data_IF_059594280636
#
_entry.id   IF_059594280636
#
_cell.length_a   1.000
_cell.length_b   1.000
_cell.length_c   1.000
_cell.angle_alpha   90.00
_cell.angle_beta   90.00
_cell.angle_gamma   90.00
#
_symmetry.space_group_name_H-M   'P 1'
#
loop_
_entity.id
_entity.type
_entity.pdbx_description
1 polymer ?
#
# COMPACT_ATOMS: atom_id res chain seq x y z
N UNK A 1 -24.55 -22.86 27.72
CA UNK A 1 -23.65 -22.40 26.97
C UNK A 1 -24.03 -21.18 26.25
N UNK A 2 -23.33 -20.07 27.11
CA UNK A 2 -23.34 -18.60 27.32
C UNK A 2 -23.03 -18.01 26.42
N UNK A 3 -23.73 -17.04 25.47
CA UNK A 3 -23.27 -16.34 24.72
C UNK A 3 -22.81 -15.02 25.27
N UNK A 4 -21.59 -14.73 25.53
CA UNK A 4 -21.17 -13.64 25.89
C UNK A 4 -21.84 -12.39 25.25
N UNK A 5 -22.95 -11.86 25.36
CA UNK A 5 -23.45 -10.46 24.93
C UNK A 5 -22.32 -9.31 24.75
N UNK A 6 -21.52 -9.21 23.99
CA UNK A 6 -20.84 -8.09 23.50
C UNK A 6 -21.57 -6.44 23.45
N UNK A 7 -21.44 -5.78 25.06
CA UNK A 7 -22.02 -4.38 24.66
C UNK A 7 -21.18 -3.82 23.45
N UNK A 8 -21.84 -3.18 22.70
CA UNK A 8 -21.29 -1.99 21.62
C UNK A 8 -22.11 -0.33 22.15
N UNK A 9 -21.07 0.47 22.63
CA UNK A 9 -21.13 1.68 23.46
C UNK A 9 -20.97 2.52 22.44
N UNK A 10 -21.51 3.85 22.08
CA UNK A 10 -22.01 4.58 21.15
C UNK A 10 -21.14 5.95 21.35
N UNK A 11 -19.67 6.32 21.00
CA UNK A 11 -19.17 7.66 22.05
C UNK A 11 -19.30 8.59 21.05
N UNK A 12 -19.90 10.03 21.00
CA UNK A 12 -19.93 11.16 19.82
C UNK A 12 -18.61 11.62 20.21
N UNK A 13 -17.65 12.47 18.80
CA UNK A 13 -17.07 13.36 18.97
C UNK A 13 -17.61 14.53 19.28
N UNK A 14 -17.08 15.37 20.02
CA UNK A 14 -17.72 16.63 20.06
C UNK A 14 -17.81 16.92 21.79
N UNK A 15 -16.76 17.97 22.43
CA UNK A 15 -16.77 18.17 23.57
C UNK A 15 -18.15 18.20 24.66
N UNK A 16 -17.98 17.92 25.74
CA UNK A 16 -18.70 17.87 26.55
C UNK A 16 -19.51 16.17 26.80
N UNK A 17 -19.15 15.72 28.02
CA UNK A 17 -19.70 14.69 28.44
C UNK A 17 -19.88 13.36 27.84
N UNK A 18 -18.92 12.23 28.41
CA UNK A 18 -19.34 10.59 28.44
C UNK A 18 -20.86 10.32 28.90
N UNK A 19 -21.87 10.72 27.55
CA UNK A 19 -23.15 9.87 27.93
C UNK A 19 -23.12 8.89 27.24
N UNK A 20 -22.72 7.66 27.93
CA UNK A 20 -23.10 6.44 27.18
C UNK A 20 -24.70 6.20 27.09
N UNK A 21 -24.63 6.21 25.79
CA UNK A 21 -26.17 5.99 25.16
C UNK A 21 -26.17 4.50 25.27
N UNK A 22 -27.06 3.97 26.36
CA UNK A 22 -27.43 3.04 25.99
C UNK A 22 -28.82 3.12 25.66
N UNK A 23 -29.32 3.19 24.29
CA UNK A 23 -30.50 2.95 23.89
C UNK A 23 -31.32 1.86 23.81
N UNK A 24 -32.04 1.78 24.23
CA UNK A 24 -33.26 0.61 24.17
C UNK A 24 -33.09 -0.34 23.23
N UNK A 25 -33.06 -1.56 23.36
CA UNK A 25 -32.60 -2.64 22.10
C UNK A 25 -33.70 -3.19 21.19
N UNK A 26 -34.57 -2.10 21.11
CA UNK A 26 -35.71 -2.76 21.15
C UNK A 26 -36.42 -1.82 19.11
N UNK A 27 -35.26 -0.93 18.54
CA UNK A 27 -35.24 -1.06 17.24
C UNK A 27 -34.91 -1.85 16.33
N UNK A 28 -35.14 -2.37 15.15
CA UNK A 28 -34.50 -3.08 14.22
C UNK A 28 -33.54 -2.26 13.54
N UNK A 29 -33.39 -0.91 12.92
CA UNK A 29 -32.75 -0.50 12.53
C UNK A 29 -31.26 -0.51 13.46
N UNK A 30 -31.20 -0.07 14.93
CA UNK A 30 -29.89 0.04 15.80
C UNK A 30 -29.33 -1.52 15.64
N UNK A 31 -30.20 -2.35 15.79
CA UNK A 31 -29.81 -4.03 15.81
C UNK A 31 -29.28 -4.20 14.49
N UNK A 32 -29.54 -4.02 13.53
CA UNK A 32 -29.07 -4.36 12.38
C UNK A 32 -27.58 -3.52 11.76
N UNK A 33 -27.97 -2.36 12.32
CA UNK A 33 -26.45 -1.42 11.89
C UNK A 33 -25.46 -1.80 13.00
N UNK A 34 -25.66 -2.55 14.34
CA UNK A 34 -24.80 -3.55 15.15
C UNK A 34 -24.29 -4.47 14.77
N UNK A 35 -25.34 -5.57 14.51
CA UNK A 35 -24.69 -6.62 13.47
C UNK A 35 -23.66 -6.96 12.16
N UNK A 36 -24.18 -5.52 11.54
CA UNK A 36 -22.87 -5.73 10.49
C UNK A 36 -21.70 -5.16 10.79
N UNK A 37 -22.13 -3.62 11.85
CA UNK A 37 -20.23 -3.71 12.51
C UNK A 37 -19.57 -4.55 13.30
N UNK A 38 -20.34 -5.14 13.93
CA UNK A 38 -19.86 -6.98 15.14
C UNK A 38 -18.90 -7.51 13.48
N UNK A 39 -20.33 -8.19 12.45
CA UNK A 39 -19.51 -9.27 11.51
C UNK A 39 -18.28 -8.24 10.72
N UNK A 40 -18.32 -7.19 10.46
CA UNK A 40 -17.30 -6.86 10.03
C UNK A 40 -15.90 -6.35 10.52
N UNK A 41 -16.19 -6.31 12.22
CA UNK A 41 -15.53 -6.87 13.23
C UNK A 41 -14.62 -7.89 13.12
N UNK A 42 -15.35 -8.68 13.07
CA UNK A 42 -14.98 -10.62 13.24
C UNK A 42 -14.27 -10.42 12.05
N UNK A 43 -14.66 -10.29 10.92
CA UNK A 43 -14.19 -10.19 9.38
C UNK A 43 -12.79 -9.35 9.30
N UNK A 44 -12.57 -8.40 10.54
CA UNK A 44 -11.22 -7.84 10.02
C UNK A 44 -11.34 -7.10 8.79
N UNK A 45 -13.02 -6.48 8.58
CA UNK A 45 -13.04 -5.87 7.67
C UNK A 45 -12.64 -4.18 7.36
N UNK A 46 -12.04 -3.87 6.42
CA UNK A 46 -11.82 -2.22 6.56
C UNK A 46 -12.94 -1.54 5.89
N UNK A 47 -14.07 -2.08 5.65
CA UNK A 47 -15.11 -0.94 5.14
C UNK A 47 -16.69 -1.90 4.82
N UNK A 48 -17.13 -1.55 5.19
CA UNK A 48 -18.64 -2.29 5.18
C UNK A 48 -19.44 -1.22 3.77
N UNK A 49 -20.02 -2.04 2.91
CA UNK A 49 -20.16 -1.03 1.77
C UNK A 49 -22.11 -1.82 1.54
N UNK A 50 -23.09 -0.93 1.78
CA UNK A 50 -24.40 -0.78 1.88
C UNK A 50 -24.68 -0.16 0.56
N UNK A 51 -25.02 -1.16 -0.30
CA UNK A 51 -25.78 -0.50 -1.84
C UNK A 51 -27.00 -0.96 -1.92
N UNK A 52 -27.64 -0.10 -2.10
CA UNK A 52 -29.03 -0.37 -2.89
C UNK A 52 -29.01 -0.48 -4.01
N UNK A 53 -30.01 -1.90 -4.30
CA UNK A 53 -30.62 -2.06 -5.82
C UNK A 53 -31.66 -1.90 -5.74
N UNK A 54 -32.52 -2.03 -7.00
CA UNK A 54 -33.45 -2.41 -7.38
C UNK A 54 -34.88 -3.03 -6.56
N UNK A 55 -34.79 -4.02 -6.02
CA UNK A 55 -35.41 -5.21 -5.32
C UNK A 55 -34.61 -5.48 -3.64
N UNK A 56 -33.53 -5.09 -3.26
CA UNK A 56 -33.09 -5.54 -2.62
C UNK A 56 -31.42 -4.78 -2.18
N UNK A 57 -31.25 -4.27 -1.04
CA UNK A 57 -29.81 -4.14 -0.42
C UNK A 57 -28.78 -5.04 -0.11
N UNK A 58 -27.92 -4.81 -0.97
CA UNK A 58 -25.99 -5.46 -1.12
C UNK A 58 -25.54 -4.90 0.04
N UNK A 59 -25.20 -5.56 0.89
CA UNK A 59 -24.13 -5.82 2.17
C UNK A 59 -22.91 -6.24 1.35
N UNK A 60 -21.75 -5.65 1.15
CA UNK A 60 -20.42 -6.28 0.67
C UNK A 60 -19.36 -5.98 2.44
N UNK A 61 -18.45 -6.49 2.55
CA UNK A 61 -17.41 -6.72 3.44
C UNK A 61 -16.10 -6.42 2.19
N UNK A 62 -14.84 -4.80 2.92
CA UNK A 62 -13.54 -5.40 2.19
C UNK A 62 -12.89 -5.94 3.26
N UNK A 63 -12.16 -7.41 2.78
CA UNK A 63 -11.37 -7.94 3.96
C UNK A 63 -10.43 -7.66 2.84
N UNK A 64 -9.11 -8.16 3.49
CA UNK A 64 -8.00 -7.39 3.06
C UNK A 64 -7.62 -7.31 1.82
N UNK A 65 -8.31 -5.88 1.55
CA UNK A 65 -8.07 -5.01 0.38
C UNK A 65 -8.98 -5.58 -0.92
N UNK A 66 -9.80 -6.76 -1.10
CA UNK A 66 -11.44 -7.50 -1.48
C UNK A 66 -12.58 -7.51 -1.20
N UNK A 67 -13.20 -6.99 -1.97
CA UNK A 67 -14.88 -6.86 -1.70
C UNK A 67 -15.11 -8.11 -1.69
N UNK A 68 -15.36 -8.68 -0.52
CA UNK A 68 -16.21 -10.03 -0.58
C UNK A 68 -17.86 -10.36 -0.86
N UNK A 69 -18.55 -11.51 -1.80
CA UNK A 69 -19.79 -11.59 -1.43
C UNK A 69 -20.33 -11.19 -0.56
N UNK A 70 -21.37 -10.64 -0.25
CA UNK A 70 -22.08 -9.94 0.80
C UNK A 70 -23.61 -10.53 1.00
N UNK A 71 -24.02 -10.36 1.93
CA UNK A 71 -25.70 -11.07 2.69
C UNK A 71 -26.68 -9.67 1.52
N UNK A 72 -27.90 -10.28 1.75
CA UNK A 72 -28.89 -9.49 0.58
C UNK A 72 -29.56 -8.66 1.75
N UNK A 73 -29.81 -7.78 2.12
CA UNK A 73 -31.00 -7.49 3.00
C UNK A 73 -32.60 -6.80 1.91
N UNK A 74 -33.78 -7.03 2.67
CA UNK A 74 -34.91 -6.59 1.84
C UNK A 74 -34.89 -5.31 2.08
N UNK A 75 -35.50 -4.47 0.87
CA UNK A 75 -35.75 -2.86 0.38
C UNK A 75 -35.79 -2.12 1.58
N UNK A 76 -36.68 -2.57 2.21
CA UNK A 76 -37.23 -1.71 3.19
C UNK A 76 -36.70 -1.91 4.68
N UNK A 77 -35.53 -2.36 4.76
CA UNK A 77 -34.64 -1.18 5.88
C UNK A 77 -33.89 -0.57 5.29
N UNK A 78 -33.82 -0.31 3.96
CA UNK A 78 -32.92 0.82 3.36
C UNK A 78 -33.22 2.26 4.21
N UNK A 79 -34.03 2.60 4.29
CA UNK A 79 -34.03 3.99 4.78
C UNK A 79 -33.87 4.30 6.51
N UNK A 80 -35.01 2.86 6.95
CA UNK A 80 -34.48 3.32 8.73
C UNK A 80 -32.86 3.19 8.81
N UNK A 81 -31.75 2.28 7.84
CA UNK A 81 -30.39 2.07 8.36
C UNK A 81 -29.64 3.06 7.78
N UNK A 82 -29.82 4.00 6.55
CA UNK A 82 -29.43 4.89 6.42
C UNK A 82 -29.40 6.42 7.37
N UNK A 83 -30.71 6.30 7.65
CA UNK A 83 -30.95 7.19 9.20
C UNK A 83 -30.47 7.02 10.36
N UNK A 84 -29.96 5.71 10.60
CA UNK A 84 -29.40 5.45 11.92
C UNK A 84 -28.27 5.45 11.52
N UNK A 85 -27.31 5.41 10.44
CA UNK A 85 -25.87 6.03 10.24
C UNK A 85 -26.06 7.46 10.32
N UNK A 86 -26.53 8.01 9.67
CA UNK A 86 -26.56 9.47 9.86
C UNK A 86 -26.92 9.90 11.40
N UNK A 87 -27.89 9.28 12.31
CA UNK A 87 -28.16 9.87 13.63
C UNK A 87 -26.60 9.58 13.95
N UNK A 88 -25.80 8.59 13.64
CA UNK A 88 -24.88 7.90 14.89
C UNK A 88 -23.70 8.74 14.40
N UNK A 89 -23.53 9.83 13.17
CA UNK A 89 -22.73 10.81 12.41
C UNK A 89 -23.38 12.13 13.13
N UNK A 90 -23.92 12.54 13.38
CA UNK A 90 -24.63 13.91 13.17
C UNK A 90 -25.20 14.31 12.09
N UNK A 91 -25.69 13.35 11.09
CA UNK A 91 -25.83 14.22 9.76
C UNK A 91 -27.06 14.03 9.73
N UNK A 92 -27.64 15.23 8.76
CA UNK A 92 -28.56 16.02 8.42
C UNK A 92 -29.67 13.79 7.74
N UNK A 93 -30.32 14.15 8.31
CA UNK A 93 -31.21 12.61 7.89
C UNK A 93 -32.57 13.06 6.73
N UNK A 94 -32.92 14.27 7.08
CA UNK A 94 -33.90 14.97 6.08
C UNK A 94 -33.32 14.82 4.73
N UNK A 95 -32.03 15.36 4.82
CA UNK A 95 -31.37 15.48 2.90
C UNK A 95 -30.77 14.35 2.72
N UNK A 96 -31.59 13.68 0.87
CA UNK A 96 -30.69 12.62 0.79
C UNK A 96 -30.39 12.98 -0.72
N UNK A 97 -30.49 14.35 -1.20
CA UNK A 97 -30.19 14.60 -2.50
C UNK A 97 -28.43 14.94 -2.85
N UNK A 98 -27.51 15.31 -1.69
CA UNK A 98 -26.69 15.21 -1.37
C UNK A 98 -25.74 14.68 -0.70
N UNK A 99 -24.35 14.02 -1.60
CA UNK A 99 -23.36 13.25 -0.01
C UNK A 99 -23.15 14.22 1.30
N UNK A 100 -23.02 13.30 1.95
CA UNK A 100 -22.63 13.48 3.33
C UNK A 100 -21.91 12.60 4.14
N UNK A 101 -20.94 12.91 4.57
CA UNK A 101 -19.71 12.59 5.27
C UNK A 101 -19.21 12.45 6.80
N UNK A 102 -19.50 11.50 8.01
CA UNK A 102 -19.29 12.27 9.34
C UNK A 102 -18.94 11.05 9.59
N UNK A 103 -18.29 11.16 11.16
CA UNK A 103 -17.97 9.91 11.99
C UNK A 103 -18.48 9.85 13.17
N UNK A 104 -17.87 8.46 13.78
CA UNK A 104 -18.76 8.54 14.94
C UNK A 104 -17.46 6.98 16.10
N UNK A 105 -17.48 7.00 16.89
CA UNK A 105 -16.81 6.01 17.57
C UNK A 105 -17.69 4.80 18.69
N UNK A 106 -17.25 4.16 18.90
CA UNK A 106 -18.06 3.17 19.49
C UNK A 106 -16.68 1.89 20.25
N UNK A 107 -17.29 1.57 21.26
CA UNK A 107 -16.39 0.44 22.14
C UNK A 107 -16.76 -1.01 21.88
N UNK A 108 -15.78 -1.38 21.41
CA UNK A 108 -16.00 -3.29 20.86
C UNK A 108 -14.74 -3.72 21.68
N UNK A 109 -15.07 -4.85 22.81
CA UNK A 109 -14.07 -5.82 23.55
C UNK A 109 -13.57 -4.93 24.42
N UNK A 110 -13.31 -3.52 24.84
CA UNK A 110 -12.72 -2.71 25.15
C UNK A 110 -12.34 -1.68 24.63
N UNK A 111 -12.09 -2.04 23.50
CA UNK A 111 -11.46 -0.84 22.29
C UNK A 111 -12.18 -0.13 21.99
N UNK A 112 -11.91 0.79 21.72
CA UNK A 112 -12.28 2.56 21.08
C UNK A 112 -12.20 2.43 19.14
N UNK A 113 -13.05 1.80 18.71
CA UNK A 113 -12.80 2.15 17.24
C UNK A 113 -13.54 3.33 16.67
N UNK A 114 -12.85 4.04 15.97
CA UNK A 114 -13.38 5.46 15.19
C UNK A 114 -13.96 4.59 13.59
N UNK A 115 -15.40 4.83 13.46
CA UNK A 115 -15.91 4.70 11.96
C UNK A 115 -16.05 5.87 11.62
N UNK A 116 -15.87 5.82 10.07
CA UNK A 116 -16.25 6.82 9.17
C UNK A 116 -17.62 6.46 8.13
N UNK A 117 -18.22 7.40 8.15
CA UNK A 117 -19.53 6.91 7.07
C UNK A 117 -19.41 8.22 6.05
N UNK A 118 -19.76 7.33 4.63
CA UNK A 118 -20.20 8.37 3.70
C UNK A 118 -21.08 8.11 3.10
N UNK A 119 -22.26 9.11 2.48
CA UNK A 119 -23.54 8.56 2.14
C UNK A 119 -23.46 9.65 0.54
N UNK A 120 -24.33 8.89 -0.05
CA UNK A 120 -23.66 8.74 -1.71
C UNK A 120 -25.16 9.01 -2.44
N UNK A 121 -26.00 9.65 -2.88
CA UNK A 121 -26.94 9.49 -3.38
C UNK A 121 -26.96 8.77 -4.62
N UNK A 122 -27.97 7.58 -5.10
CA UNK A 122 -27.64 6.63 -5.93
C UNK A 122 -29.05 6.59 -6.60
N UNK A 123 -29.26 5.78 -7.88
CA UNK A 123 -30.84 5.03 -8.58
C UNK A 123 -31.39 5.60 -7.55
N UNK A 124 -30.79 4.14 -6.92
CA UNK A 124 -32.20 3.31 -6.07
C UNK A 124 -32.04 3.97 -4.45
N UNK A 125 -31.39 4.67 -3.95
CA UNK A 125 -31.31 5.46 -2.66
C UNK A 125 -30.27 5.68 -2.26
N UNK A 126 -29.87 5.99 -0.96
CA UNK A 126 -28.38 6.53 -0.54
C UNK A 126 -27.39 5.09 -0.30
N UNK A 127 -26.67 5.05 -1.05
CA UNK A 127 -25.09 4.18 -1.08
C UNK A 127 -24.39 4.32 0.75
N UNK A 128 -24.40 3.78 1.36
CA UNK A 128 -23.56 3.81 2.34
C UNK A 128 -21.98 3.13 2.42
N UNK A 129 -21.03 3.80 2.63
CA UNK A 129 -19.85 3.17 3.05
C UNK A 129 -19.03 3.68 4.22
N UNK A 130 -19.33 2.45 5.60
CA UNK A 130 -18.68 2.42 6.82
C UNK A 130 -17.32 2.19 6.51
N UNK A 131 -16.09 3.11 6.75
CA UNK A 131 -15.08 2.68 7.01
C UNK A 131 -14.59 2.36 8.31
N UNK A 132 -13.51 1.51 8.79
CA UNK A 132 -13.29 1.19 9.96
C UNK A 132 -12.16 1.59 10.55
N UNK A 133 -11.69 2.22 11.37
CA UNK A 133 -10.65 2.50 11.33
C UNK A 133 -9.73 2.06 12.86
N UNK A 134 -9.40 0.31 12.40
CA UNK A 134 -8.81 -0.30 13.73
C UNK A 134 -7.01 0.29 13.92
N UNK A 135 -6.81 0.95 15.18
CA UNK A 135 -5.56 1.58 16.07
C UNK A 135 -4.83 0.39 15.90
N UNK A 136 -5.12 -0.66 16.21
CA UNK A 136 -3.82 -1.84 16.26
C UNK A 136 -3.21 -2.13 15.00
N UNK A 137 -3.95 -1.77 13.73
CA UNK A 137 -3.11 -1.90 12.67
C UNK A 137 -2.25 -0.79 11.99
N UNK A 138 -2.55 0.56 12.55
CA UNK A 138 -1.70 1.57 12.96
C UNK A 138 -0.32 1.36 13.30
N UNK A 139 0.01 0.94 14.55
CA UNK A 139 1.34 0.37 14.96
C UNK A 139 2.24 -0.52 15.04
N UNK A 140 2.35 -0.62 13.75
CA UNK A 140 3.05 -1.79 13.07
C UNK A 140 4.50 -0.80 13.65
N UNK A 141 5.75 -1.66 14.04
CA UNK A 141 7.12 -1.70 14.14
C UNK A 141 7.60 -1.44 12.82
N UNK A 142 8.69 -0.81 12.52
CA UNK A 142 9.52 -0.93 11.23
C UNK A 142 9.74 -2.28 11.08
N UNK A 143 10.35 -3.17 11.71
CA UNK A 143 10.40 -4.83 11.71
C UNK A 143 9.54 -5.38 11.80
N UNK A 144 8.00 -5.11 11.88
CA UNK A 144 6.48 -5.61 11.51
C UNK A 144 6.67 -5.35 10.29
N UNK A 145 6.67 -3.88 9.72
CA UNK A 145 6.34 -4.09 7.90
C UNK A 145 6.96 -5.15 7.33
N UNK A 146 7.79 -5.66 7.21
CA UNK A 146 8.15 -6.93 6.23
C UNK A 146 8.86 -6.60 5.43
N UNK A 147 9.35 -5.44 5.57
CA UNK A 147 10.78 -5.51 4.83
C UNK A 147 11.92 -6.63 4.71
N UNK A 148 12.38 -6.70 3.70
CA UNK A 148 14.35 -7.47 3.67
C UNK A 148 15.06 -6.97 4.74
N UNK A 149 15.71 -7.69 5.45
CA UNK A 149 16.60 -7.10 6.44
C UNK A 149 17.51 -5.96 5.88
N UNK A 150 17.87 -6.17 4.63
CA UNK A 150 19.35 -5.12 3.91
C UNK A 150 18.82 -4.12 3.88
N UNK A 151 17.21 -3.98 3.24
CA UNK A 151 16.59 -2.71 3.05
C UNK A 151 16.21 -1.65 4.35
N UNK A 152 15.59 -2.57 5.57
CA UNK A 152 15.55 -2.40 6.60
C UNK A 152 16.50 -1.54 7.59
N UNK A 153 17.64 -2.23 7.04
CA UNK A 153 18.81 -1.32 7.53
C UNK A 153 18.92 -0.05 7.02
N UNK A 154 19.26 -0.32 5.83
CA UNK A 154 19.40 1.25 4.47
C UNK A 154 18.31 2.15 5.40
N UNK A 155 17.32 1.84 5.42
CA UNK A 155 15.71 3.12 6.38
C UNK A 155 16.22 3.36 7.47
N UNK A 156 16.68 2.29 8.34
CA UNK A 156 17.17 2.83 9.74
C UNK A 156 18.17 3.92 9.70
N UNK A 157 19.16 3.54 8.66
CA UNK A 157 19.97 4.61 8.64
C UNK A 157 19.28 5.75 7.92
N UNK A 158 18.67 5.95 7.08
CA UNK A 158 18.02 6.95 6.43
C UNK A 158 17.38 7.94 7.44
N UNK A 159 16.40 7.32 8.59
CA UNK A 159 15.67 8.08 9.11
C UNK A 159 16.46 8.52 10.58
N UNK A 160 18.16 8.08 10.76
CA UNK A 160 19.01 8.81 12.15
C UNK A 160 19.87 9.41 11.17
N UNK A 161 19.10 10.11 10.11
CA UNK A 161 19.76 11.50 9.32
C UNK A 161 19.26 13.04 9.85
N UNK A 162 20.06 13.65 10.33
CA UNK A 162 19.65 15.20 10.64
C UNK A 162 18.66 15.89 9.81
N UNK A 163 18.68 15.59 8.45
CA UNK A 163 17.74 15.99 7.27
C UNK A 163 17.93 15.00 6.04
N UNK A 164 17.21 15.57 4.80
CA UNK A 164 16.76 15.06 3.83
C UNK A 164 15.47 14.39 3.46
N UNK A 165 15.05 14.26 2.61
CA UNK A 165 13.70 13.50 2.18
C UNK A 165 13.77 12.15 2.18
N UNK A 166 12.67 11.30 2.64
CA UNK A 166 12.11 10.35 2.46
C UNK A 166 10.41 10.08 1.76
N UNK A 167 10.93 9.87 0.81
CA UNK A 167 9.28 8.97 0.37
C UNK A 167 9.10 7.74 0.03
N UNK A 168 8.16 7.89 0.65
CA UNK A 168 6.85 6.49 0.70
C UNK A 168 5.89 6.36 -0.57
N UNK A 169 5.91 5.62 -1.24
CA UNK A 169 5.57 5.70 -2.33
C UNK A 169 4.49 4.52 -2.90
N UNK A 170 3.23 4.57 -4.01
CA UNK A 170 2.64 3.46 -4.06
C UNK A 170 0.84 4.03 -4.31
N UNK A 171 0.18 3.35 -4.61
CA UNK A 171 -1.19 3.70 -4.44
C UNK A 171 -2.05 3.52 -3.34
N UNK A 172 -2.81 3.84 -3.71
CA UNK A 172 -4.11 3.74 -2.69
C UNK A 172 -4.48 2.11 -1.88
N UNK A 173 -4.03 2.39 -0.39
CA UNK A 173 -4.17 1.32 0.09
C UNK A 173 -2.88 0.48 0.10
N UNK A 174 -1.70 0.76 -0.94
CA UNK A 174 -0.52 0.16 -0.22
C UNK A 174 0.62 0.18 1.26
N UNK A 175 -0.83 0.66 2.17
CA UNK A 175 0.23 0.81 3.35
C UNK A 175 1.17 2.15 3.31
N UNK A 176 1.21 3.09 2.80
CA UNK A 176 1.93 4.14 2.93
C UNK A 176 2.12 4.97 4.55
N UNK A 177 1.00 4.92 4.47
CA UNK A 177 0.71 6.03 6.08
C UNK A 177 1.23 5.25 7.32
N UNK A 178 1.29 3.71 7.05
CA UNK A 178 1.48 2.79 8.26
C UNK A 178 3.07 2.85 8.21
N UNK A 179 3.49 3.05 7.13
CA UNK A 179 5.12 3.14 6.82
C UNK A 179 5.26 4.52 7.69
N UNK A 180 5.07 5.38 7.21
CA UNK A 180 5.19 6.63 7.76
C UNK A 180 5.07 6.66 8.96
N UNK A 181 4.01 6.41 9.56
CA UNK A 181 3.62 6.55 10.78
C UNK A 181 4.80 5.62 11.79
N UNK A 182 5.19 4.21 11.24
CA UNK A 182 5.92 3.39 11.89
C UNK A 182 7.61 3.99 11.97
N UNK A 183 7.91 4.97 10.64
CA UNK A 183 9.10 5.48 10.75
C UNK A 183 8.78 6.67 11.94
N UNK A 184 7.81 7.49 12.29
CA UNK A 184 8.21 8.62 13.12
C UNK A 184 7.90 7.90 14.36
N UNK A 185 7.46 6.72 14.82
CA UNK A 185 7.54 6.62 16.15
C UNK A 185 9.01 5.62 16.03
N UNK A 186 9.84 5.25 15.19
CA UNK A 186 11.39 4.81 15.40
C UNK A 186 11.66 6.01 15.59
N UNK A 187 11.55 7.26 15.15
CA UNK A 187 12.06 8.59 15.05
C UNK A 187 11.94 9.53 16.76
N UNK A 188 10.76 9.21 17.19
CA UNK A 188 10.07 9.86 18.39
C UNK A 188 10.86 9.50 19.99
N UNK A 189 11.58 10.33 20.37
CA UNK A 189 12.56 10.23 21.51
C UNK A 189 11.94 11.89 22.19
N UNK A 190 12.18 11.88 23.34
CA UNK A 190 12.27 13.11 24.12
C UNK A 190 13.35 13.65 23.25
N UNK A 191 12.94 15.17 23.38
CA UNK A 191 14.11 16.29 22.61
C UNK A 191 13.73 16.33 21.28
N UNK A 192 12.88 15.71 20.34
CA UNK A 192 12.82 15.60 19.13
C UNK A 192 11.45 16.23 19.00
N UNK A 193 11.01 17.54 17.82
CA UNK A 193 9.64 18.23 17.42
C UNK A 193 9.56 17.50 16.54
N UNK A 194 8.41 17.09 16.14
CA UNK A 194 7.91 15.82 15.39
C UNK A 194 6.48 17.03 15.00
N UNK A 195 6.20 17.23 13.85
CA UNK A 195 5.34 18.06 13.48
C UNK A 195 4.59 17.25 12.07
N UNK A 196 3.77 17.01 11.89
CA UNK A 196 2.54 16.58 10.58
C UNK A 196 1.71 17.23 10.35
N UNK A 197 1.21 17.15 8.64
CA UNK A 197 0.39 17.67 8.19
C UNK A 197 -0.12 16.87 7.47
N UNK A 198 -1.55 16.69 7.47
CA UNK A 198 -2.51 15.36 7.03
C UNK A 198 -3.73 15.74 6.56
N UNK A 199 -4.23 15.18 5.34
CA UNK A 199 -5.81 15.23 4.96
C UNK A 199 -6.33 13.82 4.64
N UNK A 200 -7.15 13.43 5.61
CA UNK A 200 -7.10 13.64 6.91
C UNK A 200 -5.75 13.22 8.09
N UNK A 201 -6.14 13.33 9.65
CA UNK A 201 -5.48 12.64 10.59
C UNK A 201 -5.83 11.22 10.33
N UNK A 202 -5.19 9.97 10.32
CA UNK A 202 -6.28 8.57 10.07
C UNK A 202 -6.00 8.16 11.56
N UNK A 203 -4.77 8.18 12.28
CA UNK A 203 -4.69 7.84 13.81
C UNK A 203 -3.82 9.55 14.61
N UNK A 204 -4.25 8.78 15.81
CA UNK A 204 -3.63 10.04 16.80
C UNK A 204 -2.11 9.53 17.05
N UNK A 205 -0.96 10.24 16.59
CA UNK A 205 0.20 9.40 17.41
C UNK A 205 0.28 10.22 18.94
N UNK A 206 0.98 9.77 20.14
CA UNK A 206 1.21 10.67 21.16
C UNK A 206 2.24 10.92 21.08
N UNK A 207 2.96 12.44 21.78
CA UNK A 207 4.21 13.34 22.03
C UNK A 207 4.28 13.52 19.99
N UNK A 208 3.61 14.04 19.23
CA UNK A 208 3.60 13.97 18.16
C UNK A 208 2.52 15.21 17.67
N UNK A 209 3.14 16.43 17.05
CA UNK A 209 2.18 17.64 16.99
C UNK A 209 1.46 17.31 15.60
N UNK A 210 -0.24 16.81 15.58
CA UNK A 210 -0.28 16.38 14.18
C UNK A 210 -1.88 17.78 13.84
N UNK A 211 -1.17 18.36 12.65
CA UNK A 211 -1.90 19.11 11.88
C UNK A 211 -3.02 18.61 10.62
N UNK A 212 -3.99 19.05 10.59
CA UNK A 212 -4.88 18.13 9.87
C UNK A 212 -5.48 19.69 8.76
N UNK A 213 -5.21 18.84 7.56
CA UNK A 213 -6.05 20.23 6.60
C UNK A 213 -7.05 20.64 6.68
N UNK A 214 -7.33 22.14 6.09
CA UNK A 214 -9.15 22.21 6.16
C UNK A 214 -8.52 23.52 5.59
N UNK A 215 -9.17 23.05 3.64
CA UNK A 215 -9.36 24.08 2.83
C UNK A 215 -10.66 25.10 3.23
N UNK A 216 -11.47 24.77 3.54
CA UNK A 216 -12.90 25.32 4.02
C UNK A 216 -12.08 26.67 4.74
N UNK A 217 -11.19 26.67 5.54
CA UNK A 217 -10.87 28.14 6.42
C UNK A 217 -9.14 28.50 5.46
N UNK A 218 -8.96 27.91 4.39
CA UNK A 218 -7.66 27.63 3.74
C UNK A 218 -6.46 27.63 4.12
N UNK A 219 -6.26 26.61 5.28
CA UNK A 219 -5.34 25.45 5.99
C UNK A 219 -4.96 24.57 4.60
N UNK A 220 -4.49 24.54 4.38
CA UNK A 220 -3.54 24.23 2.58
C UNK A 220 -2.41 23.11 3.12
N UNK A 221 -1.82 21.96 3.03
CA UNK A 221 -0.58 21.38 2.89
C UNK A 221 0.61 22.41 3.12
N UNK A 222 0.61 23.13 1.74
CA UNK A 222 1.65 24.10 1.77
C UNK A 222 1.66 25.49 2.43
N UNK A 223 0.82 25.95 2.85
CA UNK A 223 0.30 26.64 4.15
C UNK A 223 0.93 26.62 5.21
N UNK A 224 0.22 25.24 5.28
CA UNK A 224 0.60 24.63 6.63
C UNK A 224 2.04 24.67 6.95
N UNK A 225 2.97 23.71 5.89
CA UNK A 225 4.09 23.49 5.56
C UNK A 225 4.85 24.65 5.95
N UNK A 226 4.83 25.97 5.19
CA UNK A 226 5.32 26.93 5.41
C UNK A 226 5.32 27.63 7.04
N UNK A 227 3.98 27.40 7.60
CA UNK A 227 4.10 27.78 9.00
C UNK A 227 5.14 26.69 10.11
N UNK A 228 4.74 25.69 9.66
CA UNK A 228 5.42 24.49 10.17
C UNK A 228 6.53 24.71 10.30
N UNK A 229 7.65 25.22 9.44
CA UNK A 229 9.34 25.95 9.45
C UNK A 229 9.15 26.95 10.64
N UNK A 230 8.39 27.53 11.17
CA UNK A 230 8.90 28.38 11.80
C UNK A 230 8.51 28.18 13.25
N UNK A 231 8.01 26.89 13.92
CA UNK A 231 7.66 26.10 14.98
C UNK A 231 8.83 25.06 15.47
N UNK A 232 10.23 25.42 14.76
CA UNK A 232 11.38 24.91 15.27
C UNK A 232 11.20 23.11 14.97
N UNK A 233 11.07 22.68 14.06
CA UNK A 233 10.55 21.24 13.65
C UNK A 233 12.10 20.45 13.41
N UNK A 234 12.41 19.39 14.21
CA UNK A 234 13.56 18.49 13.64
C UNK A 234 13.41 18.10 12.58
N UNK A 235 11.55 17.18 12.67
CA UNK A 235 11.14 16.41 11.36
C UNK A 235 10.00 16.62 11.10
N UNK A 236 9.38 16.71 10.18
CA UNK A 236 8.44 16.86 9.48
C UNK A 236 7.51 15.93 8.61
N UNK A 237 6.61 15.42 9.09
CA UNK A 237 5.74 14.57 7.57
C UNK A 237 4.98 15.65 6.85
N UNK A 238 4.58 15.46 5.58
CA UNK A 238 3.63 16.20 4.57
C UNK A 238 3.09 14.67 4.37
N UNK A 239 1.66 14.66 4.65
CA UNK A 239 1.09 13.20 4.49
C UNK A 239 1.11 12.87 3.04
N UNK A 240 1.01 13.79 1.72
CA UNK A 240 1.24 13.73 0.29
C UNK A 240 1.88 15.15 0.12
N UNK A 241 2.81 14.61 -0.99
CA UNK A 241 2.48 15.81 -2.17
C UNK A 241 1.93 15.95 -3.68
N UNK A 242 1.47 16.80 -3.84
CA UNK A 242 -0.01 16.80 -4.89
C UNK A 242 0.71 17.55 -5.74
N UNK A 243 0.98 19.00 -5.57
CA UNK A 243 1.37 19.66 -6.41
C UNK A 243 2.79 20.55 -6.35
N UNK A 244 3.27 21.15 -7.49
CA UNK A 244 4.43 21.68 -6.72
C UNK A 244 5.12 22.35 -5.96
N UNK A 245 4.26 23.33 -5.34
CA UNK A 245 4.57 24.43 -4.26
C UNK A 245 4.37 23.59 -3.13
N UNK A 246 3.94 22.20 -2.77
CA UNK A 246 4.23 21.54 -1.64
C UNK A 246 5.56 21.10 -2.13
N UNK A 247 5.72 20.27 -3.22
CA UNK A 247 7.01 19.67 -3.23
C UNK A 247 8.30 20.40 -3.35
N UNK A 248 8.51 21.82 -3.47
CA UNK A 248 9.06 23.10 -3.31
C UNK A 248 9.55 23.62 -1.91
N UNK A 249 8.61 23.22 -1.21
CA UNK A 249 9.06 23.51 0.43
C UNK A 249 9.53 22.19 0.97
N UNK A 250 9.02 21.32 0.82
CA UNK A 250 9.24 20.19 1.43
C UNK A 250 10.65 19.87 1.11
N UNK A 251 11.10 19.74 -0.36
CA UNK A 251 12.43 19.53 -0.99
C UNK A 251 13.62 20.82 0.19
N UNK A 252 13.15 22.33 0.00
CA UNK A 252 14.02 22.91 0.73
C UNK A 252 13.95 22.70 2.17
N UNK A 253 12.97 22.68 3.02
CA UNK A 253 13.08 21.73 4.26
C UNK A 253 14.22 20.52 4.35
N UNK A 254 14.02 19.82 3.59
CA UNK A 254 14.99 18.89 3.48
C UNK A 254 16.27 19.12 3.25
N UNK A 255 16.42 19.94 2.22
CA UNK A 255 17.94 20.79 2.13
C UNK A 255 18.30 21.59 3.62
N UNK A 256 17.86 22.08 4.02
CA UNK A 256 18.02 23.41 5.24
C UNK A 256 18.19 22.87 6.56
N UNK A 257 18.13 21.78 6.64
CA UNK A 257 18.32 20.69 7.87
C UNK A 257 17.30 20.05 8.67
N UNK A 258 16.11 19.81 7.99
CA UNK A 258 14.79 19.29 8.50
C UNK A 258 14.91 17.89 7.73
N UNK A 259 14.57 16.89 9.04
CA UNK A 259 14.21 15.32 8.14
C UNK A 259 12.61 15.44 7.83
N UNK A 260 12.15 15.30 6.54
CA UNK A 260 11.39 15.23 5.82
C UNK A 260 10.64 14.00 5.40
N UNK A 261 9.32 13.56 5.57
CA UNK A 261 8.65 12.35 5.16
C UNK A 261 7.46 12.76 4.68
N UNK A 262 7.57 12.04 3.18
CA UNK A 262 5.97 12.48 2.48
C UNK A 262 5.73 11.34 2.15
N UNK A 263 4.44 11.31 0.86
CA UNK A 263 4.23 10.56 -0.01
C UNK A 263 3.79 10.79 -1.32
N UNK A 264 3.71 10.20 -1.92
CA UNK A 264 3.36 10.45 -3.68
C UNK A 264 2.87 9.22 -4.40
N UNK A 265 2.16 9.26 -5.30
CA UNK A 265 1.35 7.88 -5.80
C UNK A 265 2.13 7.76 -7.37
N UNK A 266 2.84 7.31 -7.09
CA UNK A 266 3.97 7.13 -8.37
C UNK A 266 4.27 5.28 -8.54
N UNK A 267 4.11 4.53 -9.58
CA UNK A 267 3.96 3.21 -9.30
C UNK A 267 5.35 2.60 -8.82
N UNK A 268 6.54 3.20 -9.31
CA UNK A 268 7.88 2.63 -8.66
C UNK A 268 8.66 3.79 -7.97
N UNK A 269 9.47 3.51 -7.59
CA UNK A 269 10.80 4.31 -6.78
C UNK A 269 11.64 5.05 -7.87
N UNK A 270 12.13 4.84 -9.32
CA UNK A 270 12.83 4.93 -9.89
C UNK A 270 12.15 6.01 -11.13
N UNK A 271 10.28 6.00 -11.48
CA UNK A 271 9.35 7.13 -11.81
C UNK A 271 8.97 7.63 -10.89
N UNK A 272 9.34 7.90 -9.67
CA UNK A 272 9.13 9.03 -8.90
C UNK A 272 9.86 10.25 -9.03
N UNK A 273 11.05 9.98 -9.52
CA UNK A 273 12.16 10.77 -9.80
C UNK A 273 11.80 11.49 -11.02
N UNK A 274 11.53 10.48 -11.66
CA UNK A 274 10.74 11.45 -12.88
C UNK A 274 9.58 12.01 -12.72
N UNK A 275 8.65 11.99 -12.22
CA UNK A 275 7.49 12.75 -11.80
C UNK A 275 7.74 14.23 -10.81
N UNK A 276 8.77 14.11 -10.09
CA UNK A 276 9.58 15.09 -9.79
C UNK A 276 9.69 16.03 -10.32
N UNK A 277 10.74 15.69 -11.80
CA UNK A 277 11.13 16.39 -12.77
C UNK A 277 10.78 16.62 -13.52
N UNK A 278 8.94 16.12 -13.70
CA UNK A 278 8.30 16.54 -14.22
C UNK A 278 7.11 17.88 -13.66
N UNK A 279 7.34 17.73 -12.57
CA UNK A 279 6.51 18.97 -11.84
C UNK A 279 7.61 20.15 -11.40
N UNK A 280 8.87 20.30 -12.52
CA UNK A 280 9.19 21.90 -12.48
C UNK A 280 10.08 21.91 -11.53
N UNK A 281 10.74 20.76 -10.26
CA UNK A 281 11.76 20.89 -9.43
C UNK A 281 13.19 20.74 -10.19
N UNK A 282 13.99 21.31 -9.51
CA UNK A 282 15.31 21.54 -10.04
C UNK A 282 16.34 20.32 -9.25
N UNK A 283 17.04 19.60 -10.37
CA UNK A 283 17.97 18.61 -10.46
C UNK A 283 19.00 18.47 -9.54
N UNK A 284 19.80 19.61 -8.89
CA UNK A 284 20.60 19.64 -8.01
C UNK A 284 19.41 19.34 -6.35
N UNK A 285 18.27 20.35 -6.58
CA UNK A 285 17.67 20.01 -5.50
C UNK A 285 17.21 18.58 -4.92
N UNK A 286 16.68 17.91 -6.13
CA UNK A 286 16.35 16.51 -6.01
C UNK A 286 17.68 15.36 -5.46
N UNK A 287 18.81 16.00 -6.01
CA UNK A 287 19.90 15.07 -5.70
C UNK A 287 20.71 15.48 -4.55
N UNK A 288 20.32 16.72 -4.01
CA UNK A 288 21.12 16.84 -3.00
C UNK A 288 19.97 16.58 -1.64
N UNK A 289 18.83 16.73 -1.50
CA UNK A 289 17.91 16.85 -0.57
C UNK A 289 17.33 14.98 -0.59
N UNK A 290 16.75 14.60 -1.31
CA UNK A 290 16.35 12.83 -1.38
C UNK A 290 17.00 11.71 -0.68
N UNK A 291 17.24 11.02 -0.14
CA UNK A 291 17.70 10.28 1.14
C UNK A 291 16.92 8.74 0.16
N UNK A 292 16.39 8.62 0.36
CA UNK A 292 15.62 7.61 -0.57
C UNK A 292 13.95 7.27 -0.96
N UNK A 293 13.30 6.54 -1.88
CA UNK A 293 12.54 6.32 -2.04
C UNK A 293 11.87 4.66 -1.65
N UNK A 294 10.82 4.60 -1.08
CA UNK A 294 10.69 3.35 -0.62
C UNK A 294 9.04 3.19 -1.21
N UNK A 295 8.90 2.22 -2.53
CA UNK A 295 7.86 1.56 -2.90
C UNK A 295 7.33 0.85 -2.58
N UNK A 296 5.90 0.85 -2.04
CA UNK A 296 5.06 -0.34 -1.62
C UNK A 296 4.11 -0.96 -2.34
N UNK A 297 3.84 -2.07 -2.19
CA UNK A 297 2.35 -2.75 -2.52
C UNK A 297 2.33 -3.56 -1.24
N UNK A 298 0.72 -3.51 -1.03
CA UNK A 298 0.35 -5.11 -0.19
C UNK A 298 -0.41 -6.07 -0.91
N UNK A 299 0.09 -7.16 -0.63
CA UNK A 299 -0.46 -8.36 -0.99
C UNK A 299 -1.27 -9.03 -0.55
N UNK A 300 -2.47 -10.20 -0.51
CA UNK A 300 -2.95 -11.01 0.39
C UNK A 300 -1.50 -12.56 0.92
N UNK A 301 -1.84 -12.46 2.11
CA UNK A 301 -0.40 -13.34 2.38
C UNK A 301 -1.58 -14.50 2.59
N UNK A 302 -0.51 -16.16 2.13
CA UNK A 302 -1.29 -17.05 2.03
C UNK A 302 -1.56 -17.70 3.48
N UNK A 303 -2.90 -18.01 3.41
CA UNK A 303 -3.59 -18.90 4.71
C UNK A 303 -2.32 -20.07 5.48
N UNK A 304 -1.58 -19.74 6.45
CA UNK A 304 -0.79 -21.16 7.29
C UNK A 304 -1.45 -22.36 7.16
N UNK A 305 -2.77 -22.14 7.87
CA UNK A 305 -3.37 -23.37 8.01
C UNK A 305 -3.75 -24.42 6.67
N UNK A 306 -4.16 -23.83 6.08
CA UNK A 306 -4.33 -24.46 4.51
C UNK A 306 -2.99 -24.37 3.48
N UNK A 307 -1.94 -23.93 4.00
CA UNK A 307 -0.87 -23.76 2.91
C UNK A 307 -0.62 -25.10 2.03
N UNK A 308 -0.49 -25.20 0.74
CA UNK A 308 0.00 -26.73 0.07
C UNK A 308 0.82 -25.97 -1.08
N UNK A 309 1.62 -26.96 -1.72
CA UNK A 309 2.09 -26.53 -2.83
C UNK A 309 1.06 -26.43 -4.12
N UNK A 310 1.56 -25.36 -5.03
CA UNK A 310 0.83 -25.35 -5.80
C UNK A 310 1.71 -24.78 -7.03
N UNK A 311 0.85 -25.49 -8.33
CA UNK A 311 1.75 -25.36 -9.68
C UNK A 311 0.73 -24.44 -10.47
N UNK A 312 1.58 -22.46 -10.59
CA UNK A 312 0.79 -21.62 -11.28
C UNK A 312 -0.08 -22.11 -12.42
N UNK A 313 -0.61 -21.23 -12.66
CA UNK A 313 -1.58 -21.57 -14.37
C UNK A 313 -0.25 -21.15 -15.17
N UNK A 314 -0.13 -21.92 -16.37
CA UNK A 314 0.17 -21.82 -17.54
C UNK A 314 0.37 -20.45 -18.41
N UNK A 315 -1.21 -20.08 -18.21
CA UNK A 315 -1.59 -19.28 -18.87
C UNK A 315 -0.71 -17.75 -18.18
N UNK A 316 -0.93 -17.96 -17.02
CA UNK A 316 -0.51 -16.77 -16.09
C UNK A 316 1.05 -16.52 -16.47
N UNK A 317 2.14 -18.04 -16.39
CA UNK A 317 3.21 -18.25 -16.85
C UNK A 317 3.64 -17.08 -18.05
N UNK A 318 2.81 -18.07 -19.48
CA UNK A 318 2.97 -17.50 -20.70
C UNK A 318 2.43 -15.85 -20.82
N UNK A 319 1.45 -15.37 -20.41
CA UNK A 319 1.47 -13.85 -20.25
C UNK A 319 2.22 -12.99 -19.60
N UNK A 320 2.87 -13.40 -18.58
CA UNK A 320 4.23 -13.00 -17.84
C UNK A 320 5.26 -13.13 -18.07
N UNK A 321 5.70 -14.55 -19.39
CA UNK A 321 6.65 -14.69 -20.15
C UNK A 321 7.67 -14.98 -18.96
N UNK A 322 7.20 -15.60 -17.36
CA UNK A 322 8.00 -16.45 -16.77
C UNK A 322 8.30 -17.87 -17.17
N UNK A 323 9.68 -18.07 -17.90
CA UNK A 323 10.68 -19.10 -17.68
C UNK A 323 10.35 -19.82 -16.39
N UNK A 324 9.38 -20.25 -16.25
CA UNK A 324 10.09 -21.32 -13.99
C UNK A 324 10.64 -22.40 -14.69
N UNK A 325 11.29 -22.84 -13.78
CA UNK A 325 12.49 -23.96 -13.96
C UNK A 325 11.09 -24.97 -13.34
N UNK A 326 11.31 -26.55 -13.93
CA UNK A 326 10.22 -27.54 -13.35
C UNK A 326 10.60 -27.64 -11.82
N UNK A 327 11.44 -26.98 -11.24
CA UNK A 327 11.96 -27.48 -9.83
C UNK A 327 11.65 -26.85 -8.81
N UNK A 328 10.89 -25.68 -9.39
CA UNK A 328 10.78 -24.48 -8.93
C UNK A 328 9.10 -24.44 -8.26
N UNK A 329 9.00 -24.88 -6.92
CA UNK A 329 7.54 -24.83 -6.23
C UNK A 329 7.09 -23.35 -5.90
N UNK A 330 5.93 -23.43 -6.03
CA UNK A 330 4.92 -21.68 -5.20
C UNK A 330 3.96 -22.67 -4.73
N UNK A 331 3.39 -21.65 -3.83
CA UNK A 331 2.26 -21.97 -2.38
C UNK A 331 1.35 -21.47 -2.89
N UNK A 332 -0.29 -21.93 -2.21
CA UNK A 332 -1.16 -21.45 -2.28
C UNK A 332 -1.92 -21.59 -1.28
N UNK A 333 -3.32 -20.83 -0.57
CA UNK A 333 -4.27 -21.60 0.35
C UNK A 333 -5.31 -22.36 -0.46
N UNK A 334 -5.41 -23.59 0.10
CA UNK A 334 -6.94 -24.22 -0.97
C UNK A 334 -8.01 -23.98 0.01
N UNK A 335 -7.98 -23.14 1.21
CA UNK A 335 -9.67 -22.58 1.45
C UNK A 335 -9.82 -23.26 2.73
N UNK A 336 -9.65 -23.15 4.02
CA UNK A 336 -10.24 -23.65 5.12
C UNK A 336 -10.94 -22.33 6.44
N UNK A 337 -11.94 -23.50 7.21
CA UNK A 337 -12.20 -22.49 8.68
C UNK A 337 -11.73 -21.27 9.00
N UNK A 338 -10.25 -21.39 9.09
CA UNK A 338 -9.32 -20.42 9.76
C UNK A 338 -9.26 -18.99 8.51
N UNK A 339 -9.28 -18.95 7.62
CA UNK A 339 -9.38 -18.00 6.54
C UNK A 339 -10.48 -17.96 5.83
N UNK A 340 -11.79 -18.37 5.78
CA UNK A 340 -12.93 -18.68 5.76
C UNK A 340 -13.55 -18.98 4.37
N UNK A 341 -12.66 -19.65 4.24
CA UNK A 341 -12.32 -20.22 2.66
C UNK A 341 -12.00 -19.77 1.61
N UNK A 342 -11.23 -18.50 1.99
CA UNK A 342 -10.26 -17.67 0.77
C UNK A 342 -9.10 -18.04 1.10
N UNK A 343 -8.07 -19.17 1.47
CA UNK A 343 -6.76 -19.56 1.46
C UNK A 343 -5.67 -18.67 1.51
N UNK A 344 -6.62 -16.87 2.01
CA UNK A 344 -5.90 -16.35 2.30
C UNK A 344 -5.79 -15.41 3.39
N UNK A 345 -4.72 -14.97 4.57
CA UNK A 345 -5.50 -14.36 5.48
C UNK A 345 -4.20 -13.02 6.56
N UNK A 346 -4.74 -12.02 6.27
CA UNK A 346 -4.03 -10.61 6.18
C UNK A 346 -3.35 -10.52 4.71
N UNK A 347 -2.40 -9.04 5.30
CA UNK A 347 -1.60 -9.04 4.19
C UNK A 347 -0.08 -8.73 4.19
N UNK A 348 1.05 -8.93 3.13
CA UNK A 348 2.36 -8.60 3.36
C UNK A 348 2.98 -7.78 2.81
N UNK A 349 3.48 -6.88 3.32
CA UNK A 349 4.33 -5.81 2.21
C UNK A 349 5.36 -6.36 1.08
N UNK A 350 5.17 -5.63 -0.28
CA UNK A 350 6.25 -5.88 -0.75
C UNK A 350 6.62 -4.36 -1.08
N UNK A 351 8.18 -4.57 -1.09
CA UNK A 351 8.77 -3.55 -1.25
C UNK A 351 10.05 -3.17 -2.40
N UNK A 352 10.57 -2.03 -2.84
CA UNK A 352 11.67 -1.72 -3.48
C UNK A 352 11.88 -0.03 -3.19
N UNK A 353 12.96 -0.30 -2.21
CA UNK A 353 13.95 0.97 -1.64
C UNK A 353 15.14 1.60 -2.81
N UNK A 354 14.87 2.55 -3.10
CA UNK A 354 16.05 3.30 -4.26
C UNK A 354 16.56 4.43 -2.95
N UNK A 355 18.16 4.03 -2.99
CA UNK A 355 19.09 4.54 -1.95
C UNK A 355 19.71 5.77 -3.06
N UNK A 356 19.47 7.20 -2.67
CA UNK A 356 20.23 8.23 -3.53
C UNK A 356 21.71 7.99 -3.27
N UNK A 357 22.27 6.75 -3.78
CA UNK A 357 24.25 7.22 -3.86
C UNK A 357 24.44 8.50 -4.43
N UNK A 358 25.50 8.65 -4.73
CA UNK A 358 26.45 9.33 -5.29
C UNK A 358 26.19 8.87 -7.23
N UNK A 359 26.35 7.86 -7.52
CA UNK A 359 25.90 7.04 -9.02
C UNK A 359 24.80 7.73 -9.17
N UNK A 360 23.60 7.81 -8.36
CA UNK A 360 22.12 7.84 -8.31
C UNK A 360 21.93 9.44 -8.71
N UNK A 361 22.69 10.10 -7.80
CA UNK A 361 22.76 11.84 -7.88
C UNK A 361 23.19 12.19 -9.10
N UNK A 362 24.26 11.40 -9.93
CA UNK A 362 24.66 11.99 -11.05
C UNK A 362 23.88 11.66 -12.22
N UNK A 363 23.17 10.47 -12.01
CA UNK A 363 21.92 10.28 -13.26
C UNK A 363 21.27 11.31 -12.82
N UNK A 364 20.20 11.82 -11.83
CA UNK A 364 19.41 12.57 -11.68
C UNK A 364 20.01 14.45 -11.87
N UNK A 365 21.82 14.26 -12.16
CA UNK A 365 21.99 15.89 -12.17
C UNK A 365 22.30 15.82 -14.00
N UNK A 366 22.39 14.87 -14.69
CA UNK A 366 22.23 14.58 -16.00
C UNK A 366 21.23 14.43 -16.02
N UNK A 367 19.94 14.27 -15.91
CA UNK A 367 18.51 13.56 -16.32
C UNK A 367 18.67 12.48 -16.84
N UNK A 368 19.50 11.88 -16.56
CA UNK A 368 19.32 10.39 -17.07
C UNK A 368 18.06 9.57 -17.32
N UNK A 369 17.76 8.78 -18.43
CA UNK A 369 16.60 7.91 -18.27
C UNK A 369 16.44 7.38 -17.30
N UNK A 370 15.00 7.01 -17.35
CA UNK A 370 14.20 6.03 -16.37
C UNK A 370 14.92 4.65 -16.06
N UNK A 371 15.25 4.18 -17.55
CA UNK A 371 16.27 3.04 -17.95
C UNK A 371 17.67 2.76 -17.46
N UNK A 372 18.17 4.04 -17.71
CA UNK A 372 19.22 3.87 -16.93
C UNK A 372 19.34 4.22 -15.54
N UNK A 373 18.59 4.83 -14.81
CA UNK A 373 18.71 5.45 -13.47
C UNK A 373 18.46 3.93 -12.75
N UNK A 374 17.22 3.04 -13.60
CA UNK A 374 16.94 1.68 -12.90
C UNK A 374 18.12 0.59 -12.57
N UNK A 375 18.57 0.91 -13.82
CA UNK A 375 19.74 -0.26 -14.24
C UNK A 375 21.08 -0.07 -12.94
N UNK A 376 21.21 1.37 -13.15
CA UNK A 376 22.36 1.67 -11.73
C UNK A 376 22.00 1.12 -10.49
N UNK A 377 20.28 1.38 -9.74
CA UNK A 377 19.87 1.04 -9.05
C UNK A 377 20.31 -0.29 -8.42
N UNK A 378 19.59 -1.34 -9.37
CA UNK A 378 19.63 -2.53 -9.00
C UNK A 378 21.28 -2.93 -9.05
N UNK A 379 22.50 -2.54 -9.91
CA UNK A 379 23.46 -2.88 -9.50
C UNK A 379 24.57 -2.33 -8.28
N UNK A 380 23.59 -0.90 -7.74
CA UNK A 380 24.15 -0.83 -6.24
C UNK A 380 22.84 -1.53 -5.18
N UNK A 381 22.35 -3.13 -5.69
CA UNK A 381 21.63 -3.78 -5.07
C UNK A 381 20.04 -3.23 -4.62
N UNK A 382 19.40 -2.90 -5.60
CA UNK A 382 18.07 -2.26 -5.67
C UNK A 382 17.62 -3.71 -5.58
N UNK A 383 16.52 -4.46 -4.78
CA UNK A 383 15.22 -4.98 -5.10
C UNK A 383 14.17 -4.46 -5.59
N UNK A 384 13.76 -4.92 -6.60
CA UNK A 384 12.45 -4.35 -7.59
C UNK A 384 11.27 -5.09 -6.72
N UNK A 385 10.06 -4.48 -7.12
CA UNK A 385 8.95 -4.92 -6.93
C UNK A 385 8.67 -6.55 -6.85
N UNK A 386 8.61 -6.37 -8.54
CA UNK A 386 8.81 -7.84 -9.51
C UNK A 386 9.54 -8.88 -8.62
N UNK A 387 11.10 -8.70 -8.14
CA UNK A 387 11.83 -9.68 -7.85
C UNK A 387 11.53 -9.80 -5.91
N UNK A 388 10.92 -9.29 -5.44
CA UNK A 388 10.71 -8.92 -3.72
C UNK A 388 9.37 -9.89 -3.96
N UNK A 389 8.62 -9.33 -4.56
CA UNK A 389 7.37 -10.57 -4.70
C UNK A 389 7.92 -11.88 -5.42
N UNK A 390 8.26 -12.13 -5.94
CA UNK A 390 8.75 -13.52 -6.40
C UNK A 390 9.54 -14.32 -5.31
N UNK A 391 10.49 -13.52 -4.59
CA UNK A 391 10.95 -14.26 -3.57
C UNK A 391 10.21 -14.77 -2.10
N UNK A 392 9.22 -13.84 -2.07
CA UNK A 392 7.73 -14.15 -0.99
C UNK A 392 6.81 -15.10 -1.41
N UNK A 393 7.34 -15.47 -2.84
CA UNK A 393 5.99 -16.38 -3.75
C UNK A 393 7.00 -17.53 -3.36
N UNK A 394 8.27 -17.48 -3.47
CA UNK A 394 8.93 -18.74 -3.79
C UNK A 394 9.00 -18.83 -2.21
N UNK A 395 9.12 -18.35 -0.79
CA UNK A 395 9.05 -18.84 0.16
C UNK A 395 7.74 -18.96 0.90
N UNK A 396 6.87 -19.20 -0.08
CA UNK A 396 5.07 -19.39 0.30
C UNK A 396 4.40 -18.65 0.95
N UNK A 397 5.00 -17.23 1.40
CA UNK A 397 4.36 -16.32 1.82
C UNK A 397 2.96 -15.79 1.22
N UNK A 398 2.80 -15.74 0.00
CA UNK A 398 2.39 -15.34 -0.71
C UNK A 398 1.91 -15.83 -2.08
N UNK A 399 0.70 -16.01 -2.74
CA UNK A 399 0.72 -16.76 -3.83
C UNK A 399 1.53 -15.87 -5.40
N UNK A 400 1.51 -17.08 -6.57
CA UNK A 400 2.44 -15.92 -7.56
C UNK A 400 1.38 -15.28 -8.22
N UNK A 401 0.21 -16.15 -7.85
CA UNK A 401 -1.52 -15.36 -8.48
C UNK A 401 -1.85 -13.42 -8.15
N UNK A 402 -1.54 -13.43 -7.03
CA UNK A 402 -1.77 -12.96 -5.87
C UNK A 402 -0.49 -11.76 -6.41
N UNK A 403 0.46 -12.18 -6.58
CA UNK A 403 1.61 -11.24 -6.81
C UNK A 403 1.43 -10.41 -7.52
N UNK A 404 1.09 -11.06 -9.00
CA UNK A 404 1.21 -10.51 -10.05
C UNK A 404 -0.21 -9.90 -10.54
N UNK A 405 -1.37 -9.97 -9.58
CA UNK A 405 -2.60 -9.18 -9.52
C UNK A 405 -2.53 -7.72 -9.16
N UNK A 406 -0.88 -7.72 -8.25
CA UNK A 406 -0.69 -6.15 -7.40
C UNK A 406 0.55 -5.60 -8.13
N UNK A 407 1.35 -6.10 -8.22
CA UNK A 407 2.77 -5.84 -8.81
C UNK A 407 2.87 -4.89 -10.31
N UNK A 408 2.87 -3.98 -10.89
CA UNK A 408 2.91 -3.54 -11.90
C UNK A 408 3.56 -4.38 -12.87
N UNK A 409 3.42 -4.94 -14.50
CA UNK A 409 4.63 -5.97 -14.58
C UNK A 409 4.36 -5.23 -16.54
N UNK A 410 5.03 -4.64 -17.07
CA UNK A 410 5.33 -4.37 -18.27
C UNK A 410 5.03 -5.75 -19.29
N UNK A 411 4.14 -5.98 -19.64
CA UNK A 411 3.65 -7.48 -20.88
C UNK A 411 4.45 -6.74 -22.48
N UNK A 412 5.51 -7.37 -22.04
CA UNK A 412 6.45 -7.44 -23.61
C UNK A 412 8.05 -7.09 -23.21
N UNK A 413 8.28 -6.81 -21.66
CA UNK A 413 9.37 -6.68 -21.12
C UNK A 413 10.04 -8.04 -20.78
N UNK A 414 11.52 -8.04 -21.88
CA UNK A 414 12.29 -9.17 -21.48
C UNK A 414 12.73 -9.12 -20.03
N UNK A 415 12.40 -9.93 -19.63
CA UNK A 415 12.93 -10.38 -18.18
C UNK A 415 14.36 -11.56 -17.97
N UNK A 416 14.86 -11.80 -16.95
CA UNK A 416 15.80 -12.84 -16.86
C UNK A 416 14.38 -13.75 -16.61
N UNK A 417 14.90 -15.41 -17.27
CA UNK A 417 14.06 -16.03 -16.77
C UNK A 417 14.59 -16.71 -15.27
N UNK A 418 15.06 -16.36 -14.65
CA UNK A 418 15.89 -16.69 -13.44
C UNK A 418 15.07 -15.76 -12.20
N UNK A 419 15.59 -14.62 -12.42
CA UNK A 419 15.37 -13.81 -11.53
C UNK A 419 14.29 -12.25 -12.03
N UNK A 420 13.92 -12.47 -13.19
CA UNK A 420 13.21 -11.75 -13.63
C UNK A 420 13.52 -10.02 -13.95
N UNK A 421 14.48 -9.65 -13.74
CA UNK A 421 15.39 -8.53 -13.70
C UNK A 421 15.03 -7.96 -15.40
N UNK A 422 14.68 -6.94 -15.55
CA UNK A 422 14.44 -6.09 -16.54
C UNK A 422 15.78 -6.66 -17.95
N UNK A 423 15.45 -6.80 -18.80
CA UNK A 423 16.58 -7.22 -19.81
C UNK A 423 16.23 -6.50 -20.97
N UNK A 424 17.46 -5.76 -21.53
CA UNK A 424 17.60 -4.91 -22.68
C UNK A 424 17.85 -5.88 -23.48
N UNK A 425 17.72 -5.76 -24.99
CA UNK A 425 17.40 -6.51 -26.17
C UNK A 425 19.20 -6.85 -26.70
N UNK A 426 20.22 -6.38 -25.99
CA UNK A 426 21.66 -6.76 -26.24
C UNK A 426 22.34 -7.25 -25.04
N UNK A 427 21.96 -7.98 -23.72
CA UNK A 427 22.32 -8.37 -22.96
C UNK A 427 22.92 -9.81 -23.05
N UNK A 428 23.96 -10.28 -23.09
CA UNK A 428 24.76 -11.44 -23.05
C UNK A 428 24.23 -12.11 -22.03
N UNK A 429 24.48 -11.77 -20.81
CA UNK A 429 24.15 -12.61 -19.35
C UNK A 429 22.82 -11.19 -18.75
N UNK A 430 22.18 -12.08 -17.46
CA UNK A 430 21.51 -10.82 -16.68
C UNK A 430 22.49 -10.42 -16.02
N UNK A 431 22.70 -9.21 -15.69
CA UNK A 431 23.24 -7.84 -15.09
C UNK A 431 23.39 -8.18 -13.24
N UNK A 432 21.80 -8.78 -13.02
CA UNK A 432 21.62 -8.86 -11.68
C UNK A 432 21.87 -10.51 -10.96
N UNK A 433 21.45 -11.38 -12.09
CA UNK A 433 22.15 -13.08 -11.40
C UNK A 433 23.17 -13.45 -12.11
N UNK A 434 23.92 -12.94 -13.02
CA UNK A 434 24.84 -13.42 -14.42
C UNK A 434 24.31 -14.37 -14.63
N UNK A 435 22.96 -14.76 -15.03
CA UNK A 435 22.76 -15.84 -15.89
C UNK A 435 22.89 -15.88 -17.28
N UNK A 436 23.70 -16.17 -18.05
CA UNK A 436 23.46 -16.41 -19.49
C UNK A 436 22.34 -16.18 -20.19
N UNK A 437 22.13 -15.17 -21.01
CA UNK A 437 21.31 -14.73 -21.90
C UNK A 437 21.40 -15.55 -23.35
N UNK A 438 22.14 -15.30 -23.42
CA UNK A 438 22.74 -15.78 -24.98
C UNK A 438 22.82 -17.11 -25.25
N UNK A 439 23.01 -18.28 -25.79
CA UNK A 439 23.30 -19.94 -26.08
C UNK A 439 24.47 -19.45 -26.72
N UNK A 440 25.07 -19.77 -26.95
CA UNK A 440 26.69 -20.25 -28.21
C UNK A 440 26.70 -21.80 -28.10
N UNK A 441 27.25 -22.08 -29.72
CA UNK A 441 27.33 -23.27 -30.51
C UNK A 441 28.34 -23.59 -29.76
N UNK A 442 28.27 -25.05 -29.10
CA UNK A 442 29.29 -25.79 -28.25
C UNK A 442 30.56 -25.84 -29.20
N UNK A 443 31.00 -25.76 -30.51
CA UNK A 443 32.21 -26.09 -31.16
C UNK A 443 32.37 -24.77 -31.57
N UNK A 444 31.45 -23.86 -32.13
CA UNK A 444 32.26 -22.53 -32.90
C UNK A 444 32.31 -21.67 -32.15
N UNK A 445 31.21 -21.80 -30.90
CA UNK A 445 31.49 -20.53 -30.03
C UNK A 445 30.31 -19.47 -30.52
N UNK A 446 30.01 -19.43 -31.75
CA UNK A 446 29.02 -18.36 -32.00
C UNK A 446 27.59 -18.11 -31.34
N UNK A 447 26.95 -17.17 -31.47
CA UNK A 447 25.83 -16.94 -31.16
C UNK A 447 24.56 -18.06 -31.76
N UNK A 448 23.75 -18.69 -31.42
CA UNK A 448 22.91 -19.59 -31.45
C UNK A 448 21.30 -18.90 -31.17
N UNK A 449 20.37 -19.51 -31.74
CA UNK A 449 18.70 -19.26 -31.29
C UNK A 449 18.70 -20.76 -30.72
N UNK A 450 17.64 -20.44 -29.83
CA UNK A 450 17.13 -21.59 -29.26
C UNK A 450 16.27 -22.70 -29.93
N UNK A 451 15.36 -22.13 -30.72
CA UNK A 451 14.53 -22.38 -32.22
C UNK A 451 15.55 -23.59 -32.96
N UNK A 452 16.94 -23.20 -33.38
CA UNK A 452 18.39 -23.78 -33.99
C UNK A 452 18.07 -25.37 -33.77
N UNK A 453 17.51 -25.88 -34.75
CA UNK A 453 18.48 -27.69 -34.73
C UNK A 453 19.54 -27.47 -34.99
N UNK A 454 20.51 -26.84 -35.87
CA UNK A 454 21.84 -26.91 -35.86
C UNK A 454 22.68 -25.67 -36.18
N UNK A 455 23.62 -25.61 -35.69
CA UNK A 455 24.39 -24.39 -36.06
C UNK A 455 24.36 -23.86 -37.40
N UNK A 456 23.78 -22.31 -38.02
CA UNK A 456 24.12 -22.37 -39.19
C UNK A 456 25.71 -21.74 -39.22
N UNK A 457 27.07 -22.10 -38.61
CA UNK A 457 27.70 -21.67 -38.79
C UNK A 457 28.99 -22.70 -38.81
N UNK A 458 28.97 -24.07 -38.08
CA UNK A 458 29.64 -24.91 -38.19
C UNK A 458 28.89 -26.11 -38.53
N UNK A 459 27.47 -26.01 -39.12
CA UNK A 459 26.25 -27.02 -39.33
C UNK A 459 26.58 -28.09 -38.17
N UNK A 460 27.15 -28.07 -36.76
CA UNK A 460 26.43 -29.15 -35.47
C UNK A 460 25.09 -29.19 -35.07
N UNK A 461 24.93 -30.56 -34.93
CA UNK A 461 23.18 -30.31 -34.60
C UNK A 461 23.61 -30.12 -32.62
N UNK A 462 22.31 -28.83 -32.61
CA UNK A 462 22.20 -28.91 -31.53
C UNK A 462 21.11 -29.68 -30.58
N UNK A 463 21.38 -30.31 -29.72
CA UNK A 463 20.57 -31.28 -28.91
C UNK A 463 18.76 -30.51 -28.53
N UNK A 464 18.08 -31.62 -28.96
CA UNK A 464 16.97 -31.13 -28.39
C UNK A 464 16.69 -31.10 -26.45
N UNK A 465 17.07 -30.13 -26.18
CA UNK A 465 16.95 -30.17 -24.75
C UNK A 465 15.41 -30.42 -24.46
N UNK A 466 14.68 -31.51 -23.69
CA UNK A 466 13.62 -32.06 -23.61
C UNK A 466 12.65 -31.14 -22.72
#
# INVERSE_FOLDING_TARGET
MNAQRTNLGLVRKGGLSEKVFSEPEQSPAVRLQRELIEEALRLRASDIHIEPQESQVRVRFRVDGCLGQGSLLPRSVLESLSSRFKISCNLNISEKRIPQDGSFRIQFQGQSIDLRVSTLPSLWGEKIVVRILDKNQAFLTMDQLGLPPAQLKRLSTMIERPQGLILTVGPTGSGKTTTLYSLLRAIHREGINIITVEDPIEYLLEGINQVQVNEKVGLTFAGALRSILRQDPDVIMVGEIRDEETAQIALRAAFTGHLVLSTLHTNDAVSTLTRLNNLGLEPYLLSSSILGILSQRLVRRNCSHCLSAHRPDPDLLERYHLNLSESETFYSGKGCPACQGQGTAGREGVFELLTVSPLIREAILSRAPETEMRNLAVQEGMETLLSCGLRKAREGRVSLEEMMRVIPYEVGARCCPACLHPLEHFFVCCPNCALPLIQRCPDCSKRIQPSWKACPYCAKKLAEEI
#
